data_IF_559169870644
#
_entry.id   IF_559169870644
#
_cell.length_a   1.000
_cell.length_b   1.000
_cell.length_c   1.000
_cell.angle_alpha   90.00
_cell.angle_beta   90.00
_cell.angle_gamma   90.00
#
_symmetry.space_group_name_H-M   'P 1'
#
loop_
_entity.id
_entity.type
_entity.pdbx_description
1 polymer ?
#
# COMPACT_ATOMS: atom_id res chain seq x y z
N UNK A 1 -7.33 13.80 -11.63
CA UNK A 1 -7.85 12.09 -11.09
C UNK A 1 -8.86 11.36 -11.90
N UNK A 2 -8.42 9.94 -11.83
CA UNK A 2 -9.53 9.73 -13.09
C UNK A 2 -9.99 8.35 -12.32
N UNK A 3 -11.00 8.05 -12.19
CA UNK A 3 -12.05 6.59 -11.69
C UNK A 3 -12.67 6.01 -12.17
N UNK A 4 -11.79 4.80 -12.86
CA UNK A 4 -12.42 3.59 -13.72
C UNK A 4 -13.07 2.23 -12.63
N UNK A 5 -13.92 1.73 -12.30
CA UNK A 5 -14.81 1.17 -11.42
C UNK A 5 -16.07 0.94 -10.96
N UNK A 6 -16.49 -0.06 -9.96
CA UNK A 6 -17.85 0.20 -9.01
C UNK A 6 -18.10 1.13 -8.35
N UNK A 7 -19.39 1.56 -8.46
CA UNK A 7 -19.99 2.83 -7.86
C UNK A 7 -21.31 2.04 -7.01
N UNK A 8 -20.88 2.51 -6.06
CA UNK A 8 -22.53 2.13 -5.27
C UNK A 8 -23.10 3.16 -4.70
N UNK A 9 -24.35 3.51 -4.55
CA UNK A 9 -24.90 4.74 -4.06
C UNK A 9 -23.86 6.28 -4.38
N UNK A 10 -23.42 6.49 -5.57
CA UNK A 10 -23.19 7.62 -5.87
C UNK A 10 -21.56 7.57 -5.36
N UNK A 11 -20.88 6.52 -4.63
CA UNK A 11 -19.59 6.34 -4.03
C UNK A 11 -18.62 5.23 -4.81
N UNK A 12 -17.36 5.36 -5.00
CA UNK A 12 -16.59 4.44 -5.49
C UNK A 12 -16.60 3.20 -4.15
N UNK A 13 -17.00 2.19 -4.95
CA UNK A 13 -17.29 0.81 -3.88
C UNK A 13 -16.80 -0.42 -4.48
N UNK A 14 -16.60 -1.43 -4.42
CA UNK A 14 -16.15 -2.44 -4.81
C UNK A 14 -14.90 -2.69 -5.66
N UNK A 15 -14.75 -2.95 -6.62
CA UNK A 15 -13.16 -3.04 -7.38
C UNK A 15 -12.96 -1.41 -8.49
N UNK A 16 -11.93 -1.51 -8.39
CA UNK A 16 -11.85 -0.18 -8.94
C UNK A 16 -9.84 0.05 -9.48
N UNK A 17 -9.89 1.17 -10.40
CA UNK A 17 -8.86 1.60 -10.85
C UNK A 17 -8.84 3.59 -10.11
N UNK A 18 -8.09 3.88 -9.67
CA UNK A 18 -8.02 5.57 -9.45
C UNK A 18 -6.33 5.88 -9.66
N UNK A 19 -6.59 6.98 -10.73
CA UNK A 19 -5.45 7.85 -10.87
C UNK A 19 -5.35 8.80 -10.34
N UNK A 20 -4.25 9.43 -9.63
CA UNK A 20 -3.91 10.39 -9.26
C UNK A 20 -3.68 11.63 -10.32
N UNK A 21 -3.58 12.60 -10.15
CA UNK A 21 -3.50 13.79 -11.43
C UNK A 21 -1.43 13.54 -10.82
N UNK A 22 -1.24 13.52 -10.02
CA UNK A 22 -0.01 13.47 -10.24
C UNK A 22 1.09 12.18 -10.38
N UNK A 23 0.12 10.95 -11.32
CA UNK A 23 0.83 9.71 -11.87
C UNK A 23 0.74 8.64 -10.41
N UNK A 24 0.63 9.02 -9.03
CA UNK A 24 0.24 7.65 -8.37
C UNK A 24 -0.96 6.88 -8.94
N UNK A 25 -1.27 5.76 -8.59
CA UNK A 25 -1.78 4.84 -9.00
C UNK A 25 -2.15 4.15 -7.67
N UNK A 26 -3.52 3.70 -7.92
CA UNK A 26 -4.12 2.39 -6.94
C UNK A 26 -5.34 1.42 -7.81
N UNK A 27 -5.35 0.32 -7.71
CA UNK A 27 -5.81 -0.63 -8.36
C UNK A 27 -5.82 -1.47 -6.93
N UNK A 28 -7.18 -1.79 -6.83
CA UNK A 28 -7.96 -2.91 -5.77
C UNK A 28 -9.41 -2.13 -5.39
N UNK A 29 -9.74 -2.76 -4.27
CA UNK A 29 -11.20 -2.59 -3.46
C UNK A 29 -10.92 -1.00 -2.66
N UNK A 30 -12.54 -0.94 -2.95
CA UNK A 30 -12.61 0.52 -2.38
C UNK A 30 -14.10 0.57 -2.03
N UNK A 31 -14.01 1.04 -0.91
CA UNK A 31 -15.04 1.37 0.24
C UNK A 31 -15.87 2.54 0.41
N UNK A 32 -16.97 3.32 0.48
CA UNK A 32 -17.61 4.69 0.58
C UNK A 32 -16.46 5.78 0.50
N UNK A 33 -16.19 4.95 -1.26
CA UNK A 33 -14.74 6.23 -1.55
C UNK A 33 -13.33 6.18 -1.20
N UNK A 34 -13.74 5.39 -0.52
CA UNK A 34 -11.90 5.28 0.38
C UNK A 34 -11.32 3.60 -0.16
N UNK A 35 -9.97 3.65 0.08
CA UNK A 35 -9.27 2.85 -0.10
C UNK A 35 -9.50 1.32 1.05
N UNK A 36 -9.96 0.10 0.39
CA UNK A 36 -10.28 -0.39 1.38
C UNK A 36 -9.99 -1.85 1.35
N UNK A 37 -9.15 -3.10 1.88
CA UNK A 37 -8.99 -4.46 1.76
C UNK A 37 -7.55 -4.46 0.78
N UNK A 38 -8.11 -5.56 -0.56
CA UNK A 38 -6.75 -5.65 -0.89
C UNK A 38 -6.78 -4.73 -2.44
N UNK A 39 -5.44 -3.98 -2.23
CA UNK A 39 -5.09 -3.29 -3.58
C UNK A 39 -3.48 -2.94 -3.57
N UNK A 40 -3.43 -2.64 -4.76
CA UNK A 40 -1.96 -2.25 -5.47
C UNK A 40 -1.93 -0.69 -5.32
N UNK A 41 -0.86 0.20 -4.49
CA UNK A 41 -0.62 1.69 -4.77
C UNK A 41 0.83 1.54 -5.27
N UNK A 42 1.09 2.45 -6.64
CA UNK A 42 2.42 2.73 -7.34
C UNK A 42 2.72 3.83 -7.24
N UNK A 43 3.26 4.82 -7.39
CA UNK A 43 4.23 6.18 -7.61
C UNK A 43 4.99 6.10 -8.66
N UNK A 44 4.84 7.60 -9.34
CA UNK A 44 6.02 7.31 -10.41
C UNK A 44 7.64 7.49 -10.44
N UNK A 45 7.75 7.82 -8.73
CA UNK A 45 9.32 7.36 -8.12
C UNK A 45 9.50 5.96 -8.50
N UNK A 46 8.63 4.95 -8.77
CA UNK A 46 8.63 3.64 -8.43
C UNK A 46 8.86 2.73 -7.36
N UNK A 47 7.95 3.24 -6.41
CA UNK A 47 7.90 2.47 -5.31
C UNK A 47 6.33 1.91 -5.38
N UNK A 48 6.22 0.56 -5.00
CA UNK A 48 4.87 -0.41 -4.67
C UNK A 48 4.41 -1.02 -3.80
N UNK A 49 3.18 -0.81 -3.37
CA UNK A 49 2.58 -1.39 -2.23
C UNK A 49 1.67 -2.46 -2.58
N UNK A 50 1.54 -4.06 -2.20
CA UNK A 50 0.56 -4.60 -2.45
C UNK A 50 0.30 -5.15 -1.58
N UNK A 51 -0.68 -4.76 -0.50
CA UNK A 51 -1.25 -5.84 0.70
C UNK A 51 -3.18 -4.91 0.60
N UNK A 52 -3.12 -4.73 2.32
CA UNK A 52 -4.57 -5.01 2.78
C UNK A 52 -4.11 -2.73 3.27
N UNK A 53 -5.82 -2.52 2.88
CA UNK A 53 -6.02 -1.04 3.33
C UNK A 53 -7.39 -0.80 4.05
N UNK A 54 -7.14 0.44 4.79
CA UNK A 54 -8.43 0.81 5.59
C UNK A 54 -8.28 1.96 5.52
N UNK A 55 -9.39 2.34 5.41
CA UNK A 55 -10.04 3.85 5.27
C UNK A 55 -8.70 4.57 4.40
N UNK A 56 -8.54 3.89 3.46
CA UNK A 56 -7.55 5.17 2.38
C UNK A 56 -6.10 4.84 2.77
N UNK A 57 -5.88 4.10 3.87
CA UNK A 57 -4.36 3.97 4.61
C UNK A 57 -3.83 2.20 4.15
N UNK A 58 -2.67 2.19 3.93
CA UNK A 58 -2.23 0.96 4.66
C UNK A 58 -2.57 0.44 5.81
N UNK A 59 -2.75 -0.35 5.88
CA UNK A 59 -2.92 -1.17 7.10
C UNK A 59 -2.90 -2.65 7.02
N UNK A 60 -2.45 -3.44 8.13
CA UNK A 60 -2.40 -5.07 7.59
C UNK A 60 -1.36 -5.49 7.23
N UNK A 61 -1.48 -6.64 6.44
CA UNK A 61 -0.25 -7.26 6.08
C UNK A 61 -0.11 -6.55 4.39
N UNK A 62 1.11 -6.71 4.81
CA UNK A 62 1.14 -5.89 3.01
C UNK A 62 2.87 -6.30 2.76
N UNK A 63 3.23 -5.59 1.25
CA UNK A 63 4.69 -5.87 0.99
C UNK A 63 5.24 -4.45 0.04
N UNK A 64 5.80 -3.71 0.90
CA UNK A 64 6.56 -2.14 0.38
C UNK A 64 7.55 -2.84 -0.61
N UNK A 65 7.75 -2.40 -2.41
CA UNK A 65 8.68 -2.48 -2.74
C UNK A 65 9.30 -0.95 -3.14
N UNK A 66 9.99 -0.56 -2.90
CA UNK A 66 11.39 0.60 -3.26
C UNK A 66 11.68 0.44 -4.54
N UNK A 67 12.08 1.87 -5.01
CA UNK A 67 12.47 1.60 -6.38
C UNK A 67 14.11 1.58 -6.70
N UNK A 68 14.37 1.07 -5.11
CA UNK A 68 16.03 0.94 -4.94
C UNK A 68 16.01 -1.18 -5.00
N UNK A 69 14.63 -1.61 -5.26
CA UNK A 69 14.50 -2.90 -4.43
C UNK A 69 14.53 -3.39 -3.27
N UNK A 70 14.71 -2.48 -3.15
CA UNK A 70 14.19 -3.51 -1.08
C UNK A 70 12.85 -3.37 -0.80
N UNK A 71 12.13 -4.42 -0.14
CA UNK A 71 11.64 -5.17 0.66
C UNK A 71 11.08 -4.72 1.79
N UNK A 72 10.19 -4.08 2.33
CA UNK A 72 9.54 -4.04 3.27
C UNK A 72 7.85 -4.88 3.22
N UNK A 73 7.93 -5.78 4.43
CA UNK A 73 7.44 -6.92 4.20
C UNK A 73 7.13 -7.24 5.78
N UNK A 74 5.19 -7.34 5.89
CA UNK A 74 4.83 -6.96 7.85
C UNK A 74 3.96 -7.10 7.49
N UNK A 75 3.82 -5.90 8.48
CA UNK A 75 2.17 -5.48 9.25
C UNK A 75 2.63 -4.07 8.86
N UNK A 76 1.57 -3.06 8.35
CA UNK A 76 1.17 -1.56 8.24
C UNK A 76 0.42 -1.26 9.20
N UNK A 77 0.21 -0.16 9.77
CA UNK A 77 -0.68 0.48 10.99
C UNK A 77 -0.97 1.59 10.32
N UNK A 78 -1.85 2.07 10.09
CA UNK A 78 -2.35 3.55 9.47
C UNK A 78 -1.54 4.44 8.55
N UNK A 79 -1.12 3.63 7.56
CA UNK A 79 0.27 4.12 6.98
C UNK A 79 1.64 3.84 7.63
N UNK A 80 1.69 3.45 8.45
CA UNK A 80 3.35 3.46 9.18
C UNK A 80 3.90 1.95 9.10
N UNK A 81 4.95 1.64 8.84
CA UNK A 81 5.66 0.43 9.61
C UNK A 81 5.28 0.37 10.39
N UNK A 82 4.89 -1.18 11.21
CA UNK A 82 4.52 -1.25 12.65
C UNK A 82 5.62 -2.80 12.64
N UNK A 83 5.06 -3.94 12.09
CA UNK A 83 6.25 -4.89 12.38
C UNK A 83 6.42 -5.63 11.08
N UNK A 84 7.38 -5.00 10.62
CA UNK A 84 8.36 -5.36 9.50
C UNK A 84 9.63 -5.91 9.30
N UNK A 85 9.80 -6.42 8.60
CA UNK A 85 11.30 -6.73 8.10
C UNK A 85 11.62 -6.13 6.73
N UNK A 86 13.04 -5.65 6.98
CA UNK A 86 13.38 -4.54 5.46
C UNK A 86 14.42 -5.86 4.87
N UNK A 87 14.24 -6.15 3.64
CA UNK A 87 15.02 -7.16 2.88
C UNK A 87 15.86 -6.67 2.03
N UNK A 88 16.91 -6.44 1.65
CA UNK A 88 17.69 -6.19 -0.15
C UNK A 88 17.59 -6.85 -0.87
N UNK A 89 17.95 -6.14 -1.80
CA UNK A 89 17.21 -7.08 -3.62
C UNK A 89 18.00 -8.81 -3.29
N UNK A 90 18.69 -8.84 -2.74
CA UNK A 90 19.23 -10.01 -2.85
C UNK A 90 19.13 -10.96 -1.62
N UNK A 91 17.55 -10.02 -0.59
CA UNK A 91 16.71 -10.93 0.07
C UNK A 91 17.81 -11.40 1.41
N UNK A 92 18.73 -10.27 2.09
CA UNK A 92 19.26 -10.44 2.89
C UNK A 92 18.52 -9.35 4.03
N UNK A 93 18.45 -9.41 5.23
CA UNK A 93 17.55 -8.97 6.11
C UNK A 93 18.63 -7.54 6.59
N UNK A 94 17.83 -6.53 5.92
CA UNK A 94 18.81 -4.98 6.65
C UNK A 94 18.25 -4.42 8.23
N UNK A 95 17.12 -4.72 8.09
CA UNK A 95 16.87 -3.71 9.55
C UNK A 95 15.14 -5.23 9.73
N UNK A 96 14.59 -4.28 10.98
CA UNK A 96 13.69 -4.87 11.68
C UNK A 96 12.86 -3.76 12.01
N UNK A 97 11.19 -3.49 12.17
CA UNK A 97 10.85 -2.64 12.92
C UNK A 97 9.48 -3.50 13.44
N UNK A 98 10.00 -3.34 15.06
CA UNK A 98 8.75 -3.94 15.82
C UNK A 98 7.73 -2.36 17.11
N UNK A 99 6.33 -2.95 16.32
CA UNK A 99 5.55 -2.21 16.90
C UNK A 99 6.53 -0.61 16.74
N UNK A 100 6.02 -0.32 15.47
CA UNK A 100 6.89 0.95 14.80
C UNK A 100 7.71 1.29 15.27
N UNK A 101 8.75 0.60 16.07
CA UNK A 101 10.45 0.93 16.34
C UNK A 101 10.97 0.32 15.50
N UNK A 102 12.17 0.92 14.54
CA UNK A 102 13.17 0.60 14.08
C UNK A 102 14.23 -0.08 15.07
N UNK A 103 14.61 -1.44 14.62
CA UNK A 103 15.61 -1.88 15.72
C UNK A 103 16.99 -1.96 15.30
N UNK A 104 17.80 -1.69 15.75
CA UNK A 104 19.58 -1.20 16.01
C UNK A 104 19.96 -2.81 15.70
#
# INVERSE_FOLDING_TARGET
DKYIGEFKNGKKDGQGTYTFSDGRKYVGELKNGKQHGQGIFTTPSGNKYVGEFKDGKQHGKGTLTSRFEKEYIGEFKEGTLWNITEYDKNGNILTKTINGEKQQ
#
